data_IF_110867817082
#
_entry.id   IF_110867817082
#
_cell.length_a   1.000
_cell.length_b   1.000
_cell.length_c   1.000
_cell.angle_alpha   90.00
_cell.angle_beta   90.00
_cell.angle_gamma   90.00
#
_symmetry.space_group_name_H-M   'P 1'
#
loop_
_entity.id
_entity.type
_entity.pdbx_description
1 polymer ?
#
# COMPACT_ATOMS: atom_id res chain seq x y z
N UNK A 1 -25.13 -9.45 -8.85
CA UNK A 1 -24.66 -8.94 -9.91
C UNK A 1 -23.23 -8.41 -10.09
N UNK A 2 -22.48 -8.96 -9.15
CA UNK A 2 -21.01 -8.55 -9.08
C UNK A 2 -19.87 -9.87 -8.59
N UNK A 3 -18.39 -9.90 -8.93
CA UNK A 3 -18.49 -10.91 -8.82
C UNK A 3 -18.37 -12.30 -8.98
N UNK A 4 -19.40 -12.56 -9.92
CA UNK A 4 -18.70 -13.94 -11.05
C UNK A 4 -18.28 -14.86 -10.78
N UNK A 5 -18.60 -15.65 -9.86
CA UNK A 5 -19.61 -17.33 -10.12
C UNK A 5 -18.66 -18.04 -10.67
N UNK A 6 -18.63 -19.27 -10.11
CA UNK A 6 -18.44 -20.41 -10.24
C UNK A 6 -16.70 -20.83 -9.63
N UNK A 7 -16.40 -21.73 -8.88
CA UNK A 7 -16.03 -22.88 -8.60
C UNK A 7 -16.77 -23.72 -7.51
N UNK A 8 -16.67 -24.75 -7.74
CA UNK A 8 -17.70 -25.57 -6.72
C UNK A 8 -16.96 -26.80 -6.63
N UNK A 9 -17.06 -27.00 -4.87
CA UNK A 9 -17.12 -28.95 -4.07
C UNK A 9 -15.62 -29.12 -5.03
N UNK A 10 -14.74 -29.90 -4.00
CA UNK A 10 -14.54 -31.07 -3.19
C UNK A 10 -13.57 -30.73 -1.74
N UNK A 11 -14.64 -31.72 -1.04
CA UNK A 11 -13.98 -31.99 0.10
C UNK A 11 -12.63 -33.14 0.08
N UNK A 12 -11.76 -33.34 2.16
CA UNK A 12 -11.04 -34.10 1.96
C UNK A 12 -10.34 -34.26 3.24
N UNK A 13 -10.95 -34.41 4.17
CA UNK A 13 -9.92 -35.07 4.84
C UNK A 13 -8.58 -34.97 5.58
N UNK A 14 -8.20 -34.44 7.20
CA UNK A 14 -7.46 -35.00 8.34
C UNK A 14 -5.47 -34.86 8.53
N UNK A 15 -5.52 -34.55 9.23
CA UNK A 15 -4.07 -34.55 9.83
C UNK A 15 -3.09 -34.14 9.15
N UNK A 16 -2.22 -32.81 9.72
CA UNK A 16 -0.75 -32.86 9.97
C UNK A 16 -0.30 -32.24 11.42
N UNK A 17 -0.36 -32.85 12.20
CA UNK A 17 1.05 -32.16 13.00
C UNK A 17 1.03 -30.95 13.63
N UNK A 18 0.68 -30.50 15.36
CA UNK A 18 0.99 -29.22 15.99
C UNK A 18 2.43 -28.84 15.78
N UNK A 19 2.52 -27.51 15.24
CA UNK A 19 4.19 -27.08 15.00
C UNK A 19 4.28 -26.55 16.56
N UNK A 20 5.32 -26.45 17.11
CA UNK A 20 6.14 -25.91 18.28
C UNK A 20 5.22 -24.40 18.45
N UNK A 21 4.59 -24.25 19.70
CA UNK A 21 4.23 -22.73 20.14
C UNK A 21 5.36 -21.49 19.34
N UNK A 22 6.17 -22.05 19.64
CA UNK A 22 7.56 -21.31 19.09
C UNK A 22 8.01 -20.76 17.95
N UNK A 23 7.43 -21.60 16.91
CA UNK A 23 7.33 -20.75 15.32
C UNK A 23 6.26 -20.00 15.42
N UNK A 24 5.07 -20.00 15.72
CA UNK A 24 3.98 -19.32 15.32
C UNK A 24 4.27 -17.53 15.73
N UNK A 25 5.03 -17.40 16.92
CA UNK A 25 5.43 -16.01 17.01
C UNK A 25 5.89 -14.96 16.02
N UNK A 26 6.57 -15.95 14.90
CA UNK A 26 7.03 -14.46 14.09
C UNK A 26 6.51 -14.35 13.00
N UNK A 27 4.96 -14.32 12.52
CA UNK A 27 4.34 -13.99 11.70
C UNK A 27 2.74 -13.58 12.26
N UNK A 28 2.56 -12.29 12.91
CA UNK A 28 1.33 -11.75 13.62
C UNK A 28 1.71 -10.53 12.41
N UNK A 29 0.97 -10.55 11.56
CA UNK A 29 0.80 -9.42 11.11
C UNK A 29 1.16 -8.07 11.60
N UNK A 30 2.02 -7.18 11.06
CA UNK A 30 2.14 -6.19 11.89
C UNK A 30 1.11 -4.86 11.84
N UNK A 31 0.19 -5.11 12.19
CA UNK A 31 -0.65 -3.80 12.44
C UNK A 31 -0.12 -2.61 12.32
N UNK A 32 -0.51 -1.52 11.53
CA UNK A 32 0.47 -0.77 11.25
C UNK A 32 0.41 0.22 13.16
N UNK A 33 1.68 1.12 13.56
CA UNK A 33 1.94 1.36 14.78
C UNK A 33 1.16 2.37 14.93
N UNK A 34 -0.05 1.85 15.82
CA UNK A 34 -1.31 3.10 16.66
C UNK A 34 -0.80 4.65 16.58
N UNK A 35 0.61 4.72 17.26
CA UNK A 35 0.77 6.32 17.00
C UNK A 35 0.59 7.19 15.58
N UNK A 36 0.91 6.23 14.68
CA UNK A 36 0.53 6.79 13.04
C UNK A 36 -0.57 6.61 12.98
N UNK A 37 -1.37 5.23 12.98
CA UNK A 37 -2.76 5.10 12.98
C UNK A 37 -3.74 6.74 13.62
N UNK A 38 -3.47 6.85 14.94
CA UNK A 38 -3.44 8.21 15.44
C UNK A 38 -3.55 9.44 14.68
N UNK A 39 -2.58 9.43 14.28
CA UNK A 39 -2.03 10.77 13.08
C UNK A 39 -2.39 10.83 12.14
N UNK A 40 -2.90 10.08 11.11
CA UNK A 40 -4.01 10.00 10.27
C UNK A 40 -5.17 10.41 10.63
N UNK A 41 -6.15 9.49 11.71
CA UNK A 41 -6.84 10.00 12.05
C UNK A 41 -7.38 11.32 12.19
N UNK A 42 -6.26 11.95 13.21
CA UNK A 42 -6.62 13.17 13.75
C UNK A 42 -6.34 14.36 11.96
N UNK A 43 -5.19 13.90 10.81
CA UNK A 43 -5.41 14.75 10.15
C UNK A 43 -6.82 14.73 9.20
N UNK A 44 -7.36 13.29 9.32
CA UNK A 44 -8.76 12.89 8.57
C UNK A 44 -9.59 14.14 9.12
N UNK A 45 -9.28 13.70 10.25
CA UNK A 45 -10.52 15.33 11.63
C UNK A 45 -10.39 16.77 11.02
N UNK A 46 -9.14 17.07 11.05
CA UNK A 46 -8.70 18.41 10.70
C UNK A 46 -8.96 18.99 8.99
N UNK A 47 -9.12 18.00 8.27
CA UNK A 47 -9.25 18.31 6.68
C UNK A 47 -11.03 17.93 6.12
N UNK A 48 -11.08 18.86 5.41
CA UNK A 48 -12.53 18.33 4.84
C UNK A 48 -12.36 16.89 3.77
N UNK A 49 -13.39 16.92 3.30
CA UNK A 49 -13.85 15.66 2.12
C UNK A 49 -12.72 16.16 0.98
N UNK A 50 -12.96 17.50 0.80
CA UNK A 50 -12.13 17.98 -0.57
C UNK A 50 -10.60 18.23 -0.21
N UNK A 51 -10.11 17.81 0.48
CA UNK A 51 -8.75 18.39 0.86
C UNK A 51 -7.93 16.91 1.41
N UNK A 52 -8.73 16.07 1.91
CA UNK A 52 -8.38 14.80 2.20
C UNK A 52 -9.22 13.15 1.65
N UNK A 53 -8.77 12.42 0.72
CA UNK A 53 -9.31 10.72 0.83
C UNK A 53 -8.61 10.34 1.66
N UNK A 54 -8.86 9.17 2.60
CA UNK A 54 -8.48 7.83 3.30
C UNK A 54 -9.76 6.84 3.08
N UNK A 55 -9.29 5.91 2.72
CA UNK A 55 -9.72 4.84 1.74
C UNK A 55 -10.34 4.67 3.11
N UNK A 56 -11.35 3.18 2.76
CA UNK A 56 -12.06 2.57 3.63
C UNK A 56 -11.40 1.28 4.15
N UNK A 57 -11.19 0.43 5.39
CA UNK A 57 -10.28 -0.83 5.13
C UNK A 57 -10.48 -1.87 3.55
N UNK A 58 -9.56 -2.23 3.69
CA UNK A 58 -9.85 -3.19 2.57
C UNK A 58 -9.79 -4.84 3.60
N UNK A 59 -10.86 -5.64 3.31
CA UNK A 59 -11.11 -6.91 3.21
C UNK A 59 -9.95 -8.00 3.35
N UNK A 60 -10.01 -9.21 4.00
CA UNK A 60 -9.20 -10.29 3.84
C UNK A 60 -8.88 -11.09 2.18
N UNK A 61 -10.17 -11.23 2.30
CA UNK A 61 -10.25 -11.51 0.65
C UNK A 61 -9.71 -10.49 -0.53
N UNK A 62 -9.98 -9.30 -0.61
CA UNK A 62 -9.23 -8.22 -1.25
C UNK A 62 -7.33 -7.92 -1.26
N UNK A 63 -7.52 -8.04 -0.23
CA UNK A 63 -6.04 -8.21 0.30
C UNK A 63 -5.27 -9.10 -0.24
N UNK A 64 -6.02 -10.83 -0.37
CA UNK A 64 -5.03 -11.73 -0.74
C UNK A 64 -5.33 -11.58 -2.26
N UNK A 65 -6.39 -11.28 -3.35
CA UNK A 65 -6.63 -10.84 -4.66
C UNK A 65 -5.70 -10.08 -4.46
N UNK A 66 -5.44 -8.88 -4.26
CA UNK A 66 -4.93 -7.85 -4.42
C UNK A 66 -3.07 -8.19 -4.57
N UNK A 67 -2.90 -9.09 -3.64
CA UNK A 67 -1.21 -9.44 -3.46
C UNK A 67 -1.26 -10.78 -4.58
N UNK A 68 -2.15 -11.60 -5.18
CA UNK A 68 -2.27 -12.49 -6.03
C UNK A 68 -2.24 -11.61 -7.61
N UNK A 69 -2.86 -10.38 -7.86
CA UNK A 69 -2.90 -9.99 -8.50
C UNK A 69 -1.73 -8.95 -8.97
N UNK A 70 -0.80 -8.65 -7.75
CA UNK A 70 0.61 -7.73 -7.60
C UNK A 70 1.70 -8.78 -8.44
N UNK A 71 1.49 -9.96 -7.89
CA UNK A 71 2.61 -11.28 -8.01
C UNK A 71 2.47 -11.13 -9.41
N UNK A 72 1.19 -11.87 -9.33
CA UNK A 72 0.77 -12.28 -11.20
C UNK A 72 1.20 -11.11 -12.64
N UNK A 73 1.19 -9.78 -11.93
CA UNK A 73 1.35 -8.41 -12.77
C UNK A 73 2.31 -8.09 -12.85
N UNK A 74 3.10 -8.08 -11.99
CA UNK A 74 4.38 -6.92 -11.64
C UNK A 74 5.19 -8.05 -11.31
N UNK A 75 5.08 -9.26 -10.97
CA UNK A 75 6.08 -9.95 -10.52
C UNK A 75 6.77 -10.38 -9.06
N UNK A 76 6.08 -9.53 -8.28
CA UNK A 76 6.60 -9.09 -6.71
C UNK A 76 5.47 -9.08 -5.77
N UNK A 77 6.08 -9.58 -4.70
CA UNK A 77 4.64 -9.54 -3.80
C UNK A 77 4.66 -8.19 -3.12
N UNK A 78 4.08 -7.60 -2.94
CA UNK A 78 4.03 -6.54 -2.41
C UNK A 78 3.85 -6.86 -0.50
N UNK A 79 5.07 -5.64 -0.39
CA UNK A 79 5.32 -5.76 1.23
C UNK A 79 4.07 -5.35 2.21
N UNK A 80 4.19 -6.87 2.97
CA UNK A 80 3.51 -7.16 4.47
C UNK A 80 2.90 -5.78 4.73
N UNK A 81 3.90 -4.84 5.52
CA UNK A 81 3.34 -3.68 6.27
C UNK A 81 2.33 -2.71 5.11
N UNK A 82 2.40 -2.89 4.02
CA UNK A 82 1.64 -1.88 2.84
C UNK A 82 0.33 -2.38 2.97
N UNK A 83 0.39 -4.01 3.10
CA UNK A 83 -1.18 -4.77 2.87
C UNK A 83 -1.82 -4.44 4.16
N UNK A 84 -1.06 -4.22 5.37
CA UNK A 84 -1.75 -3.60 6.74
C UNK A 84 -2.32 -2.26 6.65
N UNK A 85 -1.25 -1.28 6.06
CA UNK A 85 -2.19 -0.16 5.89
C UNK A 85 -3.15 -0.15 5.12
N UNK A 86 -2.84 -0.87 3.70
CA UNK A 86 -4.58 -1.16 2.88
C UNK A 86 -6.18 -1.56 3.68
N UNK A 87 -5.45 -2.51 4.93
CA UNK A 87 -6.33 -2.82 5.63
C UNK A 87 -7.18 -2.22 6.41
N UNK A 88 -6.68 -1.24 6.78
CA UNK A 88 -7.13 -0.36 7.89
C UNK A 88 -7.72 0.86 6.77
N UNK A 89 -6.78 1.10 5.76
CA UNK A 89 -7.17 2.41 4.86
C UNK A 89 -6.76 2.26 3.47
N UNK A 90 -7.49 1.88 2.73
CA UNK A 90 -7.44 1.33 1.12
C UNK A 90 -6.83 2.67 0.29
N UNK A 91 -5.74 3.25 0.64
CA UNK A 91 -5.40 4.53 -0.08
C UNK A 91 -5.99 5.88 0.91
N UNK A 92 -4.92 6.92 0.10
CA UNK A 92 -4.56 7.99 0.89
C UNK A 92 -4.29 9.18 -0.22
N UNK A 93 -4.76 10.03 -0.05
CA UNK A 93 -4.90 11.33 -0.84
C UNK A 93 -5.23 13.10 0.09
N UNK A 94 -3.34 13.11 -0.28
CA UNK A 94 -4.26 14.83 0.57
C UNK A 94 -2.86 15.75 0.44
N UNK A 95 -3.23 17.17 -0.38
CA UNK A 95 -1.92 18.02 0.39
C UNK A 95 -0.31 17.24 -1.13
N UNK A 96 -1.19 16.86 -2.33
CA UNK A 96 -0.98 16.86 -3.43
C UNK A 96 -0.02 14.84 -3.08
N UNK A 97 0.37 14.76 -2.00
CA UNK A 97 0.68 13.70 -1.53
C UNK A 97 -0.41 11.92 -1.62
N UNK A 98 -0.19 11.32 -2.40
CA UNK A 98 -0.72 10.06 -2.60
C UNK A 98 -0.28 8.75 -2.38
N UNK A 99 -0.84 8.35 -1.37
CA UNK A 99 -1.06 5.92 -1.53
C UNK A 99 -1.79 5.72 -2.09
N UNK A 100 -1.29 4.94 -2.91
CA UNK A 100 -2.21 3.73 -4.20
C UNK A 100 -3.18 3.13 -3.11
N UNK A 101 -4.40 2.69 -3.58
CA UNK A 101 -5.31 1.83 -3.66
C UNK A 101 -5.57 0.90 -4.47
N UNK A 102 -5.97 -0.85 -3.41
CA UNK A 102 -6.21 -1.45 -4.35
C UNK A 102 -7.08 -1.25 -5.87
N UNK A 103 -7.82 -0.39 -6.38
CA UNK A 103 -9.26 0.06 -7.21
C UNK A 103 -8.93 1.21 -7.23
N UNK A 104 -9.14 1.65 -8.54
CA UNK A 104 -9.43 3.61 -8.36
C UNK A 104 -10.67 3.89 -7.42
N UNK A 105 -10.66 4.68 -6.81
CA UNK A 105 -12.28 5.00 -6.00
C UNK A 105 -12.27 6.72 -6.70
N UNK A 106 -13.59 7.17 -6.92
CA UNK A 106 -13.72 8.87 -6.86
C UNK A 106 -13.84 9.15 -5.42
N UNK A 107 -13.45 10.41 -5.15
CA UNK A 107 -13.62 11.24 -4.38
C UNK A 107 -14.55 12.31 -4.58
N UNK A 108 -15.04 13.51 -3.54
CA UNK A 108 -15.71 13.93 -3.84
C UNK A 108 -15.34 15.29 -4.28
N UNK A 109 -13.91 15.46 -4.72
CA UNK A 109 -13.58 16.74 -5.34
C UNK A 109 -13.48 16.62 -7.14
N UNK A 110 -13.71 15.06 -7.53
CA UNK A 110 -13.79 14.76 -8.73
C UNK A 110 -12.33 14.04 -9.32
N UNK A 111 -11.63 13.95 -8.12
CA UNK A 111 -10.71 12.96 -8.45
C UNK A 111 -10.74 11.82 -8.17
N UNK A 112 -9.52 10.95 -8.39
CA UNK A 112 -9.82 9.19 -7.80
C UNK A 112 -8.37 8.39 -7.12
N UNK A 113 -8.90 8.30 -6.06
CA UNK A 113 -7.61 6.73 -5.74
C UNK A 113 -6.62 6.29 -6.83
N UNK A 114 -5.54 6.29 -6.78
CA UNK A 114 -5.02 5.74 -7.88
C UNK A 114 -4.65 4.50 -8.02
N UNK A 115 -4.86 3.41 -8.50
CA UNK A 115 -4.69 1.89 -8.20
C UNK A 115 -3.30 1.60 -8.39
N UNK A 116 -2.72 0.70 -7.36
CA UNK A 116 -1.42 0.14 -6.68
C UNK A 116 -1.16 -0.37 -8.41
N UNK A 117 -1.69 -1.37 -8.79
CA UNK A 117 -1.29 -2.38 -10.03
C UNK A 117 -1.11 -1.44 -11.69
N UNK A 118 -1.91 -0.52 -11.94
CA UNK A 118 -2.34 0.05 -12.56
C UNK A 118 -1.41 1.35 -12.91
N UNK A 119 -0.70 1.88 -11.89
CA UNK A 119 -0.09 2.79 -11.49
C UNK A 119 1.48 2.09 -11.73
N UNK A 120 1.72 0.94 -11.27
CA UNK A 120 3.03 0.61 -11.49
C UNK A 120 3.26 0.28 -12.74
N UNK A 121 2.45 -0.44 -13.56
CA UNK A 121 2.37 -0.53 -14.83
C UNK A 121 3.20 0.39 -15.63
N UNK A 122 2.52 1.44 -15.28
CA UNK A 122 2.53 2.77 -16.24
C UNK A 122 3.58 3.32 -15.73
N UNK A 123 4.36 2.69 -14.21
CA UNK A 123 6.08 3.45 -14.42
C UNK A 123 6.60 2.47 -14.70
N UNK A 124 6.38 1.23 -14.71
CA UNK A 124 7.43 0.65 -15.55
C UNK A 124 7.62 0.12 -17.18
N UNK A 125 6.51 0.77 -17.87
CA UNK A 125 6.71 1.40 -19.48
C UNK A 125 7.69 2.42 -19.77
N UNK A 126 8.44 3.01 -18.83
CA UNK A 126 9.20 3.92 -18.93
C UNK A 126 10.73 3.63 -18.41
N UNK A 127 10.50 1.88 -18.14
CA UNK A 127 12.26 0.97 -17.60
C UNK A 127 12.82 0.97 -17.36
N UNK A 128 12.85 1.84 -15.83
CA UNK A 128 13.42 1.36 -14.08
C UNK A 128 13.02 1.30 -13.02
N UNK A 129 11.59 0.62 -13.57
CA UNK A 129 10.86 0.07 -12.22
C UNK A 129 11.05 -1.68 -12.16
N UNK A 130 11.89 -1.43 -12.80
CA UNK A 130 11.90 -3.47 -12.45
C UNK A 130 13.02 -3.90 -10.83
N UNK A 131 12.24 -4.51 -10.41
CA UNK A 131 12.39 -5.06 -8.67
C UNK A 131 11.99 -3.69 -8.07
N UNK A 132 11.53 -2.50 -8.29
CA UNK A 132 10.57 -1.90 -7.28
C UNK A 132 8.93 -1.93 -7.46
N UNK A 133 8.02 -1.32 -6.10
CA UNK A 133 6.85 -1.23 -6.16
C UNK A 133 6.46 0.22 -5.50
N UNK A 134 6.39 1.34 -6.57
CA UNK A 134 5.79 1.99 -6.57
C UNK A 134 4.32 2.28 -5.30
N UNK A 135 4.53 2.83 -3.90
CA UNK A 135 3.96 2.91 -3.34
C UNK A 135 2.61 4.07 -3.43
N UNK A 136 3.11 4.73 -3.94
CA UNK A 136 2.51 6.38 -3.85
C UNK A 136 3.79 7.10 -4.47
N UNK A 137 3.01 8.58 -4.57
CA UNK A 137 3.72 9.38 -5.32
C UNK A 137 3.50 10.71 -4.62
N UNK A 138 4.09 11.52 -5.13
CA UNK A 138 4.10 13.10 -5.03
C UNK A 138 4.07 13.85 -6.20
N UNK A 139 4.40 15.24 -6.45
CA UNK A 139 4.67 16.23 -7.23
C UNK A 139 5.92 15.51 -8.30
N UNK A 140 6.85 15.68 -7.85
CA UNK A 140 8.24 15.13 -7.83
C UNK A 140 8.75 13.87 -7.12
N UNK A 141 8.13 13.71 -6.29
CA UNK A 141 8.88 12.54 -5.87
C UNK A 141 7.84 11.01 -5.89
N UNK A 142 8.41 9.48 -5.60
CA UNK A 142 7.86 8.38 -5.96
C UNK A 142 8.35 7.86 -4.74
N UNK A 143 7.60 7.39 -3.99
CA UNK A 143 7.60 5.93 -3.13
C UNK A 143 7.54 4.75 -2.99
N UNK A 144 8.77 4.13 -2.81
CA UNK A 144 9.03 3.12 -4.03
C UNK A 144 9.13 1.88 -2.44
N UNK A 145 8.47 0.54 -2.66
CA UNK A 145 9.57 -0.39 -1.81
C UNK A 145 10.84 -1.14 -2.83
N UNK A 146 11.88 -1.33 -2.23
CA UNK A 146 12.53 -2.03 -3.57
C UNK A 146 12.99 -3.54 -2.67
N UNK A 147 12.62 -4.49 -3.66
CA UNK A 147 11.98 -5.74 -3.52
C UNK A 147 13.99 -6.42 -3.63
N UNK A 148 15.08 -5.73 -3.76
CA UNK A 148 16.44 -6.51 -3.11
C UNK A 148 16.93 -6.29 -2.35
N UNK A 149 16.47 -4.72 -1.79
CA UNK A 149 16.79 -4.19 0.06
C UNK A 149 16.22 -4.87 0.53
N UNK A 150 14.54 -4.86 0.74
CA UNK A 150 13.46 -4.69 1.74
C UNK A 150 13.49 -3.55 1.94
N UNK A 151 13.67 -2.34 1.36
CA UNK A 151 13.61 -1.14 2.16
C UNK A 151 12.62 -0.13 1.22
N UNK A 152 11.95 0.45 2.05
CA UNK A 152 11.38 1.67 1.62
C UNK A 152 11.88 3.09 1.37
N UNK A 153 11.64 3.82 0.58
CA UNK A 153 12.23 4.71 -0.31
C UNK A 153 11.68 5.73 -0.85
N UNK A 154 12.18 6.81 -1.15
CA UNK A 154 11.92 8.42 -1.84
C UNK A 154 12.49 8.55 -2.47
N UNK A 155 12.60 8.51 -3.69
CA UNK A 155 13.27 9.01 -4.71
C UNK A 155 12.27 9.58 -5.67
N UNK A 156 13.35 10.71 -6.59
CA UNK A 156 13.22 11.72 -7.50
C UNK A 156 12.49 10.61 -8.86
N UNK A 157 11.47 10.86 -9.03
CA UNK A 157 10.72 10.40 -9.79
C UNK A 157 11.48 10.51 -11.66
N UNK A 158 11.97 11.90 -11.88
CA UNK A 158 12.29 11.83 -13.57
C UNK A 158 14.04 11.15 -13.34
N UNK A 159 14.69 11.02 -11.97
CA UNK A 159 15.91 11.40 -11.94
C UNK A 159 16.04 10.13 -11.01
N UNK A 160 15.35 8.90 -11.19
CA UNK A 160 15.14 8.05 -10.11
C UNK A 160 16.32 7.18 -9.61
N UNK A 161 17.46 6.96 -10.04
CA UNK A 161 19.11 6.78 -9.20
C UNK A 161 18.43 7.34 -7.94
N UNK A 162 18.63 8.64 -7.84
CA UNK A 162 18.23 9.55 -6.89
C UNK A 162 17.70 9.11 -6.32
N UNK A 163 18.35 8.81 -4.54
CA UNK A 163 17.22 8.26 -3.40
C UNK A 163 17.64 9.52 -2.73
N UNK A 164 16.41 9.82 -1.32
CA UNK A 164 16.61 10.94 -0.92
C UNK A 164 16.50 10.46 0.60
N UNK A 165 15.98 9.53 0.75
CA UNK A 165 15.59 8.43 1.98
C UNK A 165 15.28 7.24 1.84
N UNK A 166 15.79 7.06 2.76
CA UNK A 166 15.92 4.99 3.45
C UNK A 166 15.18 4.73 4.32
N UNK A 167 13.54 3.85 4.44
CA UNK A 167 13.35 3.74 5.36
C UNK A 167 13.40 1.94 5.43
N UNK A 168 13.31 1.80 7.00
CA UNK A 168 13.78 -0.46 7.01
C UNK A 168 11.97 -0.64 7.51
N UNK A 169 10.99 0.26 7.45
CA UNK A 169 9.73 0.48 7.25
C UNK A 169 8.78 1.32 6.73
N UNK A 170 7.23 0.41 6.28
CA UNK A 170 6.34 1.72 5.92
C UNK A 170 5.93 2.43 6.94
N UNK A 171 5.92 2.27 7.95
CA UNK A 171 5.41 3.17 9.14
C UNK A 171 6.46 4.54 9.15
N UNK A 172 7.54 4.30 8.71
CA UNK A 172 8.60 4.85 8.58
C UNK A 172 8.45 5.73 7.33
N UNK A 173 8.31 5.59 6.47
CA UNK A 173 7.82 6.01 5.58
C UNK A 173 6.57 6.88 5.09
N UNK A 174 5.49 6.62 5.73
CA UNK A 174 4.49 6.62 6.12
C UNK A 174 4.39 8.38 6.78
N UNK A 175 5.43 7.81 8.27
CA UNK A 175 5.85 9.13 8.79
C UNK A 175 5.90 10.14 8.28
N UNK A 176 7.03 10.22 7.24
CA UNK A 176 8.08 10.77 6.50
C UNK A 176 6.61 11.52 5.73
N UNK A 177 5.80 11.11 4.71
CA UNK A 177 4.61 11.69 3.88
C UNK A 177 3.78 12.35 4.90
N UNK A 178 3.48 11.71 6.18
CA UNK A 178 2.20 12.62 7.07
C UNK A 178 2.81 13.99 7.61
N UNK A 179 4.29 14.26 7.98
CA UNK A 179 4.91 15.30 8.09
C UNK A 179 5.01 16.07 6.70
N UNK A 180 5.00 15.87 5.78
CA UNK A 180 4.88 16.58 4.58
C UNK A 180 3.42 17.24 4.27
N UNK A 181 2.47 16.56 4.78
CA UNK A 181 1.37 16.72 4.85
C UNK A 181 0.76 17.89 5.87
N UNK A 182 1.45 17.58 6.89
CA UNK A 182 1.50 18.19 8.05
C UNK A 182 1.81 19.95 8.01
N UNK A 183 2.99 19.52 6.65
CA UNK A 183 3.88 21.14 6.75
C UNK A 183 2.76 22.06 5.69
N UNK A 184 1.98 21.39 5.18
CA UNK A 184 1.35 22.19 3.73
C UNK A 184 -0.18 22.78 4.26
N UNK A 185 -0.71 22.00 5.19
CA UNK A 185 -1.88 22.04 5.57
C UNK A 185 -1.63 23.55 6.92
#
# INVERSE_FOLDING_TARGET
MTCLERLELTSGDESRQCLPDTLARELQPQQMQPSIEARLLKLRAALSKAEMYLGPSLGRSCIEALQSLALSTLGIALPESYLDFLSSHDGLAAEGAFLYSSIPRPYSDGGSALALVEMNLLARDQGFMDGYIELGESDMDCYVFDSGTGLDQVRDKVAFDNVYEEFASFDRLLSHILDLIEQRC
#
